data_IF_707852217781
#
_entry.id   IF_707852217781
#
_cell.length_a   1.000
_cell.length_b   1.000
_cell.length_c   1.000
_cell.angle_alpha   90.00
_cell.angle_beta   90.00
_cell.angle_gamma   90.00
#
_symmetry.space_group_name_H-M   'P 1'
#
loop_
_entity.id
_entity.type
_entity.pdbx_description
1 polymer ?
#
# COMPACT_ATOMS: atom_id res chain seq x y z
N UNK A 1 -43.14 -36.21 25.92
CA UNK A 1 -41.78 -35.60 26.18
C UNK A 1 -40.82 -36.30 25.62
N UNK A 2 -40.57 -35.39 24.33
CA UNK A 2 -39.78 -35.65 23.25
C UNK A 2 -38.45 -34.80 24.10
N UNK A 3 -37.31 -35.77 24.25
CA UNK A 3 -36.43 -35.12 24.78
C UNK A 3 -35.00 -34.64 23.61
N UNK A 4 -34.92 -33.73 23.71
CA UNK A 4 -33.97 -32.58 22.77
C UNK A 4 -32.95 -33.42 22.92
N UNK A 5 -32.30 -34.25 21.83
CA UNK A 5 -30.65 -34.30 22.30
C UNK A 5 -30.16 -33.54 21.37
N UNK A 6 -29.21 -32.57 22.68
CA UNK A 6 -28.07 -32.16 22.41
C UNK A 6 -26.89 -32.51 21.85
N UNK A 7 -26.52 -32.39 20.37
CA UNK A 7 -25.43 -33.35 19.71
C UNK A 7 -24.19 -33.04 20.49
N UNK A 8 -23.35 -33.93 20.93
CA UNK A 8 -22.03 -33.78 21.80
C UNK A 8 -21.21 -32.58 20.98
N UNK A 9 -20.80 -31.66 20.99
CA UNK A 9 -19.34 -31.04 20.24
C UNK A 9 -19.81 -29.63 20.00
N UNK A 10 -20.72 -28.96 19.87
CA UNK A 10 -21.15 -27.49 19.97
C UNK A 10 -20.44 -26.79 21.36
N UNK A 11 -18.99 -26.45 21.12
CA UNK A 11 -18.43 -25.66 21.29
C UNK A 11 -19.02 -24.51 21.45
N UNK A 12 -19.75 -24.12 22.72
CA UNK A 12 -20.11 -22.77 22.77
C UNK A 12 -18.95 -21.46 22.26
N UNK A 13 -18.90 -20.85 20.59
CA UNK A 13 -18.11 -19.92 20.29
C UNK A 13 -19.25 -18.64 21.49
N UNK A 14 -18.53 -18.49 22.32
CA UNK A 14 -18.14 -17.33 23.07
C UNK A 14 -18.16 -16.13 22.15
N UNK A 15 -19.30 -15.55 21.35
CA UNK A 15 -19.51 -14.54 20.38
C UNK A 15 -18.94 -13.40 21.00
N UNK A 16 -17.74 -13.20 21.83
CA UNK A 16 -17.83 -11.72 22.43
C UNK A 16 -17.93 -10.70 20.98
N UNK A 17 -18.54 -9.75 20.86
CA UNK A 17 -18.43 -8.72 20.37
C UNK A 17 -17.61 -7.76 19.91
N UNK A 18 -16.68 -7.93 19.05
CA UNK A 18 -15.85 -7.23 18.75
C UNK A 18 -16.16 -6.04 17.68
N UNK A 19 -15.13 -4.84 17.80
CA UNK A 19 -15.35 -3.53 16.84
C UNK A 19 -14.08 -3.20 16.31
N UNK A 20 -14.02 -2.59 15.14
CA UNK A 20 -13.20 -2.29 14.44
C UNK A 20 -13.41 -1.10 13.78
N UNK A 21 -12.65 -0.19 13.00
CA UNK A 21 -12.68 0.91 12.26
C UNK A 21 -12.17 1.05 10.69
N UNK A 22 -13.00 1.10 9.52
CA UNK A 22 -13.01 0.76 8.56
C UNK A 22 -12.08 2.44 8.17
N UNK A 23 -11.34 2.97 7.78
CA UNK A 23 -10.11 4.16 7.05
C UNK A 23 -9.40 3.28 5.76
N UNK A 24 -9.48 3.51 4.79
CA UNK A 24 -8.07 3.25 3.74
C UNK A 24 -6.97 3.81 4.10
N UNK A 25 -6.24 3.44 3.63
CA UNK A 25 -4.69 3.61 3.59
C UNK A 25 -4.78 5.39 3.16
N UNK A 26 -5.19 5.12 2.03
CA UNK A 26 -5.21 6.64 0.89
C UNK A 26 -5.37 7.33 2.16
N UNK A 27 -6.62 7.48 3.40
CA UNK A 27 -7.42 8.37 3.64
C UNK A 27 -6.54 9.08 4.96
N UNK A 28 -5.26 8.08 5.59
CA UNK A 28 -4.49 8.29 6.41
C UNK A 28 -3.45 9.77 5.84
N UNK A 29 -3.46 11.21 6.82
CA UNK A 29 -2.62 12.51 6.56
C UNK A 29 -1.64 11.99 6.07
N UNK A 30 -0.98 12.75 5.16
CA UNK A 30 0.04 12.98 4.86
C UNK A 30 0.54 13.82 4.23
N UNK A 31 1.71 14.52 3.81
CA UNK A 31 2.06 15.85 3.24
C UNK A 31 2.27 15.54 1.79
N UNK A 32 1.94 14.37 1.16
CA UNK A 32 2.00 14.31 0.12
C UNK A 32 0.93 13.57 -0.85
N UNK A 33 0.19 13.91 -0.91
CA UNK A 33 -1.16 14.02 -1.33
C UNK A 33 -2.04 12.99 -1.71
N UNK A 34 -0.97 11.58 -0.55
CA UNK A 34 -2.26 10.86 -1.08
C UNK A 34 -1.32 9.82 0.58
N UNK A 35 -2.21 9.08 1.68
CA UNK A 35 -2.15 8.36 2.79
C UNK A 35 -0.84 6.88 2.43
N UNK A 36 -0.29 6.75 3.02
CA UNK A 36 0.66 6.14 2.86
C UNK A 36 1.29 4.95 4.05
N UNK A 37 2.06 3.60 3.72
CA UNK A 37 2.27 2.93 5.01
C UNK A 37 3.55 3.33 5.71
N UNK A 38 2.99 4.95 6.00
CA UNK A 38 3.99 5.89 6.56
C UNK A 38 4.12 5.66 8.37
N UNK A 39 4.28 6.73 9.13
CA UNK A 39 4.29 6.63 10.46
C UNK A 39 2.63 7.10 11.06
N UNK A 40 2.22 8.20 9.83
CA UNK A 40 0.84 7.67 10.67
C UNK A 40 -0.04 6.80 10.57
N UNK A 41 0.61 5.82 9.45
CA UNK A 41 -0.88 4.21 9.98
C UNK A 41 0.24 3.65 11.07
N UNK A 42 1.27 3.85 11.46
CA UNK A 42 1.61 2.76 13.00
C UNK A 42 1.01 4.37 13.96
N UNK A 43 1.12 5.06 13.75
CA UNK A 43 0.62 6.03 14.95
C UNK A 43 -1.35 5.85 14.88
N UNK A 44 -2.01 5.83 13.61
CA UNK A 44 -3.42 5.57 13.56
C UNK A 44 -3.68 3.97 14.76
N UNK A 45 -2.87 2.76 14.25
CA UNK A 45 -2.88 1.35 15.18
C UNK A 45 -2.54 1.28 16.34
N UNK A 46 -1.95 2.62 16.39
CA UNK A 46 -1.27 2.95 18.11
C UNK A 46 -2.94 3.44 18.86
N UNK A 47 -3.44 3.99 18.25
CA UNK A 47 -4.98 4.97 18.55
C UNK A 47 -5.92 3.96 18.44
N UNK A 48 -5.81 2.89 17.08
CA UNK A 48 -6.76 2.26 17.70
C UNK A 48 -6.83 0.84 18.99
N UNK A 49 -5.60 1.05 18.92
CA UNK A 49 -5.45 0.33 20.49
C UNK A 49 -5.99 0.72 21.84
N UNK A 50 -5.10 1.96 21.52
CA UNK A 50 -5.95 2.86 22.99
C UNK A 50 -7.21 2.97 23.05
N UNK A 51 -8.06 3.25 22.11
CA UNK A 51 -9.04 2.73 22.18
C UNK A 51 -10.44 1.81 22.06
N UNK A 52 -9.40 0.65 22.43
CA UNK A 52 -9.98 -1.03 22.57
C UNK A 52 -10.28 -1.71 21.18
N UNK A 53 -10.41 -0.63 19.95
CA UNK A 53 -10.42 -1.76 18.54
C UNK A 53 -9.92 -2.98 18.41
N UNK A 54 -10.14 -3.68 17.76
CA UNK A 54 -10.07 -4.54 17.16
C UNK A 54 -8.94 -5.02 16.00
N UNK A 55 -9.86 -4.25 14.76
CA UNK A 55 -9.65 -4.84 13.88
C UNK A 55 -9.19 -3.21 13.16
N UNK A 56 -8.75 -3.30 12.09
CA UNK A 56 -8.74 -1.97 11.08
C UNK A 56 -9.02 -2.89 9.55
N UNK A 57 -10.30 -2.17 9.17
CA UNK A 57 -10.29 -2.13 7.98
C UNK A 57 -9.84 -1.86 7.06
N UNK A 58 -9.15 -2.13 5.91
CA UNK A 58 -8.52 -1.73 5.22
C UNK A 58 -9.27 -1.91 3.38
N UNK A 59 -9.47 -1.25 2.72
CA UNK A 59 -9.37 -0.78 1.01
C UNK A 59 -8.61 -1.40 0.17
N UNK A 60 -9.08 -2.58 -0.64
CA UNK A 60 -7.70 -3.21 -1.46
C UNK A 60 -6.55 -2.77 -1.69
N UNK A 61 -5.11 -3.10 -1.64
CA UNK A 61 -4.02 -2.24 -1.74
C UNK A 61 -3.36 -2.73 -3.35
N UNK A 62 -4.46 -2.67 -3.97
CA UNK A 62 -4.14 -3.39 -5.60
C UNK A 62 -3.60 -2.26 -6.69
N UNK A 63 -2.87 -1.92 -7.17
CA UNK A 63 -2.58 -0.96 -7.87
C UNK A 63 -4.27 -0.43 -8.99
N UNK A 64 -4.12 1.07 -9.00
CA UNK A 64 -4.96 1.65 -9.63
C UNK A 64 -5.38 1.42 -11.06
N UNK A 65 -6.20 1.44 -11.49
CA UNK A 65 -7.00 2.14 -13.29
C UNK A 65 -7.18 3.55 -13.14
N UNK A 66 -7.22 3.54 -14.22
CA UNK A 66 -8.42 4.48 -15.03
C UNK A 66 -9.44 5.19 -14.10
N UNK A 67 -9.98 6.13 -13.37
CA UNK A 67 -10.92 6.10 -12.59
C UNK A 67 -10.83 5.85 -10.95
N UNK A 68 -9.42 5.61 -10.74
CA UNK A 68 -8.88 5.58 -9.21
C UNK A 68 -9.25 4.70 -8.29
N UNK A 69 -10.54 3.78 -8.83
CA UNK A 69 -11.34 2.66 -7.88
C UNK A 69 -10.30 1.56 -7.35
N UNK A 70 -10.27 1.51 -5.90
CA UNK A 70 -9.57 0.34 -5.27
C UNK A 70 -9.52 -1.32 -5.70
N UNK A 71 -11.07 -0.71 -6.25
CA UNK A 71 -11.81 -2.40 -6.27
C UNK A 71 -11.68 -2.82 -8.40
N UNK A 72 -11.08 -1.38 -8.98
CA UNK A 72 -10.46 -2.27 -10.15
C UNK A 72 -9.34 -2.14 -10.36
N UNK A 73 -8.57 -2.97 -9.82
CA UNK A 73 -7.34 -3.07 -9.68
C UNK A 73 -6.81 -4.00 -10.89
N UNK A 74 -5.49 -3.69 -11.85
CA UNK A 74 -4.91 -4.65 -13.00
C UNK A 74 -3.93 -6.47 -12.38
N UNK A 75 -4.12 -6.34 -10.88
CA UNK A 75 -3.59 -7.14 -9.82
C UNK A 75 -4.19 -7.33 -8.90
N UNK A 76 -4.41 -8.39 -8.39
CA UNK A 76 -5.08 -8.98 -7.10
C UNK A 76 -3.92 -9.08 -5.89
N UNK A 77 -2.26 -9.22 -6.47
CA UNK A 77 -1.42 -9.81 -5.81
C UNK A 77 -0.42 -8.38 -5.76
N UNK A 78 -0.29 -7.58 -6.79
CA UNK A 78 1.11 -6.18 -6.86
C UNK A 78 -0.06 -5.01 -5.41
N UNK A 79 1.28 -4.58 -5.11
CA UNK A 79 0.75 -3.39 -4.05
C UNK A 79 0.71 -2.54 -5.10
N UNK A 80 0.13 -1.44 -4.51
CA UNK A 80 -0.46 0.34 -5.18
C UNK A 80 1.23 1.43 -4.54
N UNK A 81 1.67 1.34 -5.90
CA UNK A 81 3.06 2.62 -5.68
C UNK A 81 2.69 3.77 -4.98
N UNK A 82 1.46 4.20 -5.07
CA UNK A 82 1.21 5.42 -4.03
C UNK A 82 1.26 4.72 -2.69
N UNK A 83 1.23 3.81 -2.16
CA UNK A 83 1.26 3.61 -0.91
C UNK A 83 2.71 3.24 -0.25
N UNK A 84 3.93 3.87 -0.76
CA UNK A 84 4.85 3.73 -0.54
C UNK A 84 5.74 4.67 -0.32
N UNK A 85 6.29 4.59 1.29
CA UNK A 85 6.65 6.31 2.38
C UNK A 85 8.06 6.53 1.68
N UNK A 86 7.47 7.95 1.05
CA UNK A 86 8.30 9.14 0.30
C UNK A 86 9.12 9.35 1.58
N UNK A 87 8.89 9.62 2.63
CA UNK A 87 10.27 10.30 3.92
C UNK A 87 10.62 8.77 4.58
N UNK A 88 10.75 7.79 4.27
CA UNK A 88 11.47 6.56 4.39
C UNK A 88 12.46 6.30 3.10
N UNK A 89 12.06 6.62 1.83
CA UNK A 89 12.65 6.74 0.84
C UNK A 89 13.67 8.02 0.98
N UNK A 90 13.33 8.69 1.48
CA UNK A 90 14.52 9.95 2.01
C UNK A 90 15.59 9.40 3.08
N UNK A 91 14.86 8.93 4.05
CA UNK A 91 15.76 8.49 5.38
C UNK A 91 16.70 7.68 4.96
N UNK A 92 16.20 6.63 3.51
CA UNK A 92 17.44 5.78 3.31
C UNK A 92 18.29 6.55 2.40
N UNK A 93 18.25 7.68 2.08
CA UNK A 93 19.09 8.53 0.60
C UNK A 93 18.68 8.36 -0.62
N UNK A 94 17.40 7.49 -0.67
CA UNK A 94 17.38 7.29 -2.23
C UNK A 94 16.56 8.19 -2.49
N UNK A 95 15.68 9.26 -1.81
CA UNK A 95 15.59 10.80 -2.37
C UNK A 95 16.20 11.83 -1.64
N UNK A 96 15.99 13.29 -1.66
CA UNK A 96 16.12 14.17 -0.64
C UNK A 96 14.64 14.88 -0.45
N UNK A 97 14.78 15.26 0.53
CA UNK A 97 13.82 16.51 1.34
C UNK A 97 12.95 16.87 0.04
N UNK A 98 14.45 18.49 -0.80
CA UNK A 98 14.65 19.23 -2.01
C UNK A 98 13.20 18.47 -3.02
N UNK A 99 14.06 17.17 -3.32
CA UNK A 99 13.11 16.55 -4.35
C UNK A 99 11.49 16.46 -4.31
N UNK A 100 11.02 16.10 -3.10
CA UNK A 100 9.87 15.87 -2.63
C UNK A 100 8.99 17.12 -2.78
N UNK A 101 9.97 18.09 -1.75
CA UNK A 101 8.95 19.77 -1.72
C UNK A 101 9.05 20.03 -3.14
N UNK A 102 9.78 19.78 -4.03
CA UNK A 102 9.52 20.18 -5.80
C UNK A 102 8.19 19.86 -6.31
N UNK A 103 7.39 19.02 -5.59
CA UNK A 103 6.40 18.46 -6.54
C UNK A 103 5.37 18.60 -5.83
N UNK A 104 4.26 19.12 -6.59
CA UNK A 104 2.85 19.78 -6.03
C UNK A 104 1.93 18.33 -6.23
N UNK A 105 1.64 18.04 -4.81
CA UNK A 105 1.29 16.65 -4.87
C UNK A 105 -0.20 16.69 -5.24
N UNK A 106 -0.89 17.54 -4.83
CA UNK A 106 -2.07 18.30 -4.80
C UNK A 106 -2.20 18.66 -3.31
N UNK A 107 -3.27 19.78 -3.41
CA UNK A 107 -3.25 20.88 -2.09
C UNK A 107 -4.65 20.74 -1.07
N UNK A 108 -5.11 19.34 -0.62
CA UNK A 108 -6.38 19.29 -0.13
C UNK A 108 -6.51 18.64 0.66
N UNK A 109 -6.36 18.76 2.04
CA UNK A 109 -6.90 17.55 2.98
C UNK A 109 -7.94 17.14 3.05
N UNK A 110 -8.86 17.51 1.77
CA UNK A 110 -9.65 16.47 1.92
C UNK A 110 -9.45 15.30 0.84
N UNK A 111 -9.28 16.10 -0.29
CA UNK A 111 -9.28 15.46 -1.87
C UNK A 111 -7.98 14.85 -2.53
N UNK A 112 -7.43 13.58 -3.03
CA UNK A 112 -6.52 13.31 -3.20
C UNK A 112 -6.91 13.54 -4.72
N UNK A 113 -5.99 14.49 -5.42
CA UNK A 113 -4.99 15.03 -6.87
C UNK A 113 -4.49 13.59 -7.58
N UNK A 114 -4.91 12.71 -7.49
CA UNK A 114 -4.68 11.76 -8.82
C UNK A 114 -3.70 12.14 -10.18
N UNK A 115 -4.17 12.87 -10.62
CA UNK A 115 -3.20 13.28 -11.98
C UNK A 115 -2.27 13.86 -11.29
N UNK A 116 -2.30 15.00 -10.11
CA UNK A 116 -0.90 15.57 -9.75
C UNK A 116 0.06 14.29 -8.81
N UNK A 117 -0.66 13.42 -8.90
CA UNK A 117 0.16 12.35 -7.49
C UNK A 117 0.90 11.58 -9.18
N UNK A 118 0.04 11.09 -10.13
CA UNK A 118 0.56 10.00 -11.28
C UNK A 118 1.75 11.03 -11.43
N UNK A 119 1.62 11.82 -12.09
CA UNK A 119 2.82 13.30 -12.68
C UNK A 119 3.60 13.57 -12.00
N UNK A 120 3.83 13.30 -10.02
CA UNK A 120 4.69 13.71 -9.57
C UNK A 120 5.30 12.25 -9.18
N UNK A 121 4.38 11.72 -8.61
CA UNK A 121 5.05 10.15 -7.31
C UNK A 121 5.55 9.25 -8.42
N UNK A 122 5.38 9.15 -9.60
CA UNK A 122 6.09 8.03 -10.58
C UNK A 122 7.52 8.31 -10.55
N UNK A 123 7.66 9.61 -11.38
CA UNK A 123 8.92 10.03 -11.49
C UNK A 123 10.27 10.34 -9.96
N UNK A 124 9.30 10.40 -8.72
CA UNK A 124 10.38 10.43 -7.70
C UNK A 124 10.96 9.15 -7.42
N UNK A 125 9.93 7.86 -7.44
CA UNK A 125 9.86 6.66 -7.56
C UNK A 125 11.14 5.54 -8.38
N UNK A 126 10.78 6.40 -9.36
CA UNK A 126 11.96 6.14 -10.83
C UNK A 126 13.05 6.32 -10.25
N UNK A 127 13.42 7.72 -9.52
CA UNK A 127 14.62 8.10 -9.21
C UNK A 127 15.29 7.76 -8.17
N UNK A 128 14.71 6.89 -7.02
CA UNK A 128 14.34 6.64 -6.41
C UNK A 128 15.34 4.99 -6.77
N UNK A 129 14.34 4.64 -7.41
CA UNK A 129 14.93 3.13 -8.29
C UNK A 129 16.45 3.21 -8.83
N UNK A 130 16.33 4.20 -9.16
CA UNK A 130 17.87 4.51 -10.43
C UNK A 130 19.29 4.61 -9.15
N UNK A 131 18.62 5.67 -8.08
CA UNK A 131 20.06 5.73 -7.01
C UNK A 131 19.84 4.14 -5.88
N UNK A 132 18.72 3.46 -5.92
CA UNK A 132 18.97 2.21 -5.51
C UNK A 132 20.10 1.38 -5.99
N UNK A 133 19.37 1.44 -7.27
CA UNK A 133 20.12 0.34 -8.39
C UNK A 133 21.45 0.80 -8.86
N UNK A 134 21.99 2.08 -8.76
CA UNK A 134 23.11 1.91 -8.53
C UNK A 134 24.30 2.26 -7.66
N UNK A 135 23.63 1.86 -6.76
CA UNK A 135 24.04 1.34 -5.42
C UNK A 135 24.64 -0.27 -4.94
N UNK A 136 24.03 -0.97 -6.11
CA UNK A 136 23.95 -2.55 -5.82
C UNK A 136 25.45 -2.89 -7.12
N UNK A 137 26.12 -3.85 -6.84
CA UNK A 137 26.94 -4.74 -7.31
C UNK A 137 25.86 -5.27 -8.29
N UNK A 138 25.46 -4.81 -8.97
CA UNK A 138 24.04 -5.87 -10.26
C UNK A 138 24.75 -6.94 -10.72
N UNK A 139 23.74 -8.25 -10.60
CA UNK A 139 23.78 -9.60 -11.43
C UNK A 139 22.85 -9.99 -9.88
N UNK A 140 23.28 -10.33 -8.91
CA UNK A 140 22.89 -11.63 -8.13
C UNK A 140 21.70 -10.94 -6.98
N UNK A 141 22.07 -9.81 -6.24
CA UNK A 141 20.98 -9.56 -4.89
C UNK A 141 19.51 -9.33 -5.64
N UNK A 142 19.38 -7.98 -6.69
CA UNK A 142 18.11 -7.86 -7.55
C UNK A 142 17.11 -9.06 -7.62
N UNK A 143 18.43 -9.90 -8.24
CA UNK A 143 17.20 -10.96 -8.80
C UNK A 143 16.75 -11.98 -8.37
N UNK A 144 18.00 -12.04 -7.03
CA UNK A 144 17.75 -12.89 -5.96
C UNK A 144 16.34 -12.36 -4.68
N UNK A 145 16.33 -11.41 -4.73
CA UNK A 145 15.27 -10.43 -3.74
C UNK A 145 14.10 -10.35 -4.70
N UNK A 146 14.12 -10.22 -5.82
CA UNK A 146 12.99 -10.07 -6.72
C UNK A 146 12.48 -12.09 -6.99
N UNK A 147 13.49 -12.66 -7.02
CA UNK A 147 13.01 -13.81 -7.01
C UNK A 147 12.46 -14.88 -5.87
N UNK A 148 12.93 -14.15 -4.41
CA UNK A 148 12.39 -14.73 -3.26
C UNK A 148 11.20 -14.39 -2.56
N UNK A 149 11.09 -13.11 -3.01
CA UNK A 149 9.94 -11.96 -2.68
C UNK A 149 8.97 -11.86 -3.56
N UNK A 150 8.81 -11.69 -4.90
CA UNK A 150 8.03 -11.74 -5.64
C UNK A 150 7.04 -13.16 -6.47
N UNK A 151 6.23 -13.40 -5.94
CA UNK A 151 5.15 -15.20 -6.35
C UNK A 151 5.32 -14.62 -8.35
N UNK A 152 4.93 -15.59 -8.23
CA UNK A 152 4.70 -15.57 -10.27
C UNK A 152 3.86 -14.64 -10.78
N UNK A 153 2.93 -14.68 -10.06
CA UNK A 153 1.55 -13.20 -10.46
C UNK A 153 2.29 -12.22 -10.61
N UNK A 154 2.97 -11.92 -9.49
CA UNK A 154 3.69 -10.59 -9.37
C UNK A 154 4.58 -10.28 -10.41
N UNK A 155 4.94 -11.15 -10.72
CA UNK A 155 6.19 -11.45 -12.24
C UNK A 155 5.48 -11.21 -13.43
N UNK A 156 4.63 -11.49 -13.30
CA UNK A 156 3.83 -11.41 -14.69
C UNK A 156 3.19 -10.04 -14.86
N UNK A 157 2.46 -9.62 -13.09
CA UNK A 157 1.94 -8.48 -13.67
C UNK A 157 3.39 -7.09 -13.92
N UNK A 158 4.54 -7.62 -13.78
CA UNK A 158 5.68 -6.50 -13.58
C UNK A 158 5.80 -6.84 -15.43
N UNK A 159 5.53 -7.87 -16.49
CA UNK A 159 6.33 -8.00 -17.39
C UNK A 159 5.05 -7.32 -18.20
N UNK A 160 3.49 -7.49 -17.36
CA UNK A 160 2.68 -6.91 -18.03
C UNK A 160 2.39 -5.20 -18.27
N UNK A 161 2.82 -4.61 -17.23
CA UNK A 161 3.52 -3.59 -16.63
C UNK A 161 4.62 -3.18 -17.90
N UNK A 162 5.53 -3.70 -17.97
CA UNK A 162 6.71 -3.18 -18.75
C UNK A 162 5.95 -3.35 -20.37
N UNK A 163 5.72 -4.42 -21.05
CA UNK A 163 4.85 -4.31 -22.28
C UNK A 163 3.35 -3.47 -22.29
N UNK A 164 3.07 -3.08 -21.58
CA UNK A 164 1.94 -1.58 -21.58
C UNK A 164 3.13 -0.26 -21.77
N UNK A 165 3.97 -0.24 -21.04
CA UNK A 165 4.59 1.21 -20.88
C UNK A 165 5.36 1.45 -22.16
N UNK A 166 5.87 0.04 -22.70
CA UNK A 166 6.60 0.13 -23.91
C UNK A 166 6.11 0.71 -25.60
N UNK A 167 4.00 0.11 -25.21
CA UNK A 167 3.71 0.35 -26.88
C UNK A 167 3.03 0.98 -26.77
N UNK A 168 2.09 1.48 -24.92
CA UNK A 168 1.04 2.44 -24.93
C UNK A 168 0.09 1.79 -24.61
#
# INVERSE_FOLDING_TARGET
AEQDKVLPGSKEINKMRECGMLLPIASLPSRYGIGAFSKEGYEFVNILKAAGQKYWQILPLGPTGFGDSPYQSFSAFAGNPYFIDLEKLTAEGLLTEEECREVDFGGNERDIDYKKLYDGRFPLLRKAYERWKSGLEWGSAVHDLAARTLGEETREYCLYMAIKNHFG
#
